data_IF_767005845181
#
_entry.id   IF_767005845181
#
_cell.length_a   1.000
_cell.length_b   1.000
_cell.length_c   1.000
_cell.angle_alpha   90.00
_cell.angle_beta   90.00
_cell.angle_gamma   90.00
#
_symmetry.space_group_name_H-M   'P 1'
#
loop_
_entity.id
_entity.type
_entity.pdbx_description
1 polymer ?
#
# COMPACT_ATOMS: atom_id res chain seq x y z
N UNK A 1 -43.86 -3.68 -52.76
CA UNK A 1 -42.98 -2.52 -52.51
C UNK A 1 -42.78 -2.52 -50.97
N UNK A 2 -41.85 -2.72 -50.22
CA UNK A 2 -41.22 -1.57 -49.17
C UNK A 2 -42.09 -0.77 -48.52
N UNK A 3 -42.38 -0.06 -46.74
CA UNK A 3 -41.44 -1.23 -45.63
C UNK A 3 -42.44 -0.73 -44.41
N UNK A 4 -41.87 -1.38 -43.60
CA UNK A 4 -40.77 -1.21 -42.79
C UNK A 4 -41.17 -0.36 -41.29
N UNK A 5 -42.04 -0.77 -40.68
CA UNK A 5 -41.07 -0.80 -39.33
C UNK A 5 -41.61 0.31 -38.44
N UNK A 6 -41.90 0.80 -37.14
CA UNK A 6 -41.25 1.49 -36.30
C UNK A 6 -41.41 0.95 -34.96
N UNK A 7 -40.78 0.54 -34.56
CA UNK A 7 -40.22 -0.30 -33.68
C UNK A 7 -40.21 1.06 -32.51
N UNK A 8 -40.56 1.54 -31.48
CA UNK A 8 -40.14 2.66 -30.71
C UNK A 8 -39.30 1.27 -29.81
N UNK A 9 -37.87 0.96 -30.09
CA UNK A 9 -37.25 0.63 -28.92
C UNK A 9 -37.12 1.57 -28.13
N UNK A 10 -37.10 2.15 -26.65
CA UNK A 10 -37.20 2.14 -25.61
C UNK A 10 -35.31 2.04 -25.31
N UNK A 11 -33.88 2.56 -25.57
CA UNK A 11 -33.29 2.21 -24.93
C UNK A 11 -33.12 3.46 -23.20
N UNK A 12 -33.14 1.54 -22.42
CA UNK A 12 -32.71 1.95 -21.22
C UNK A 12 -30.93 1.39 -20.98
N UNK A 13 -30.56 2.31 -20.98
CA UNK A 13 -29.06 2.66 -20.58
C UNK A 13 -29.14 2.40 -18.81
N UNK A 14 -29.12 1.36 -18.58
CA UNK A 14 -28.26 0.72 -17.27
C UNK A 14 -26.88 0.84 -16.83
N UNK A 15 -26.73 2.23 -16.87
CA UNK A 15 -25.09 2.12 -16.23
C UNK A 15 -25.05 1.24 -15.32
N UNK A 16 -23.94 0.01 -15.52
CA UNK A 16 -23.58 -0.49 -14.04
C UNK A 16 -22.34 -0.02 -13.93
N UNK A 17 -22.51 0.59 -12.78
CA UNK A 17 -21.61 1.19 -11.70
C UNK A 17 -20.90 -0.07 -11.43
N UNK A 18 -20.26 -0.59 -11.79
CA UNK A 18 -18.91 -1.92 -11.09
C UNK A 18 -17.99 -0.75 -9.85
N UNK A 19 -19.06 -0.63 -8.68
CA UNK A 19 -18.31 -0.57 -7.54
C UNK A 19 -16.88 -1.74 -7.57
N UNK A 20 -15.92 -1.59 -8.32
CA UNK A 20 -14.55 -2.47 -7.76
C UNK A 20 -13.98 -2.42 -6.53
N UNK A 21 -14.45 -3.01 -5.48
CA UNK A 21 -13.77 -2.91 -4.18
C UNK A 21 -12.49 -3.82 -4.79
N UNK A 22 -11.72 -2.65 -4.92
CA UNK A 22 -9.85 -2.90 -4.83
C UNK A 22 -9.75 -3.91 -3.70
N UNK A 23 -9.31 -5.49 -3.19
CA UNK A 23 -9.30 -5.91 -2.09
C UNK A 23 -7.75 -5.47 -1.75
N UNK A 24 -7.99 -4.75 -0.81
CA UNK A 24 -6.92 -4.28 0.25
C UNK A 24 -5.83 -5.26 0.13
N UNK A 25 -4.82 -4.15 -0.49
CA UNK A 25 -3.10 -5.59 -1.07
C UNK A 25 -2.76 -6.35 0.61
N UNK A 26 -2.94 -7.29 0.49
CA UNK A 26 -2.17 -8.03 2.03
C UNK A 26 -1.56 -7.51 2.42
N UNK A 27 -1.58 -7.69 3.71
CA UNK A 27 -0.20 -7.03 4.62
C UNK A 27 0.65 -7.84 5.08
N UNK A 28 2.10 -7.24 4.84
CA UNK A 28 3.27 -8.58 5.10
C UNK A 28 4.13 -7.68 5.85
N UNK A 29 4.66 -8.90 7.03
CA UNK A 29 5.96 -8.46 8.23
C UNK A 29 7.05 -7.03 6.65
N UNK A 30 7.54 -6.15 7.29
CA UNK A 30 8.19 -5.45 7.25
C UNK A 30 10.15 -6.27 6.87
N UNK A 31 10.28 -6.18 5.81
CA UNK A 31 12.03 -6.60 5.06
C UNK A 31 12.88 -6.02 5.25
N UNK A 32 12.41 -4.69 4.94
CA UNK A 32 14.10 -3.41 5.01
C UNK A 32 13.79 -2.71 6.22
N UNK A 33 14.60 -2.15 6.56
CA UNK A 33 15.31 -1.17 7.59
C UNK A 33 14.56 -1.50 9.05
N UNK A 34 15.14 -2.69 8.59
CA UNK A 34 14.30 -3.67 10.31
C UNK A 34 15.24 -3.71 11.53
N UNK A 35 15.01 -3.57 12.55
CA UNK A 35 15.34 -3.88 14.17
C UNK A 35 14.35 -5.15 14.80
N UNK A 36 15.26 -5.92 15.56
CA UNK A 36 14.44 -6.85 16.09
C UNK A 36 14.55 -6.65 17.71
N UNK A 37 13.17 -5.96 18.16
CA UNK A 37 12.79 -6.08 19.89
C UNK A 37 13.22 -7.09 20.85
N UNK A 38 13.08 -7.17 21.60
CA UNK A 38 13.66 -7.81 22.84
C UNK A 38 12.61 -9.41 22.84
N UNK A 39 11.83 -9.32 22.16
CA UNK A 39 10.34 -10.17 21.45
C UNK A 39 10.59 -11.14 20.24
N UNK A 40 11.83 -10.75 19.68
CA UNK A 40 11.71 -11.00 18.38
C UNK A 40 11.25 -10.23 17.71
N UNK A 41 9.94 -9.30 17.70
CA UNK A 41 9.16 -8.77 16.76
C UNK A 41 9.99 -8.08 15.66
N UNK A 42 9.95 -8.46 14.50
CA UNK A 42 10.35 -7.29 13.39
C UNK A 42 10.18 -5.99 13.34
N UNK A 43 10.42 -4.80 14.08
CA UNK A 43 10.01 -3.47 13.81
C UNK A 43 10.98 -2.73 12.68
N UNK A 44 10.72 -1.53 12.24
CA UNK A 44 11.51 -0.46 11.46
C UNK A 44 12.41 0.24 12.72
N UNK A 45 14.06 0.09 12.16
CA UNK A 45 14.64 0.29 12.65
C UNK A 45 14.39 2.23 13.51
N UNK A 46 13.70 3.09 12.76
CA UNK A 46 13.39 4.19 13.45
C UNK A 46 12.16 4.02 13.24
N UNK A 47 11.16 5.11 13.48
CA UNK A 47 10.01 5.36 13.63
C UNK A 47 9.42 5.58 11.97
N UNK A 48 8.48 4.75 11.46
CA UNK A 48 8.12 5.17 9.71
C UNK A 48 8.32 6.91 9.21
N UNK A 49 7.16 7.71 10.94
CA UNK A 49 7.48 8.92 10.74
C UNK A 49 8.43 9.83 10.55
N UNK A 50 9.46 9.66 10.98
CA UNK A 50 10.46 10.09 10.66
C UNK A 50 11.49 10.30 8.92
N UNK A 51 10.38 9.18 8.22
CA UNK A 51 10.65 9.27 6.54
C UNK A 51 10.21 10.85 6.17
N UNK A 52 10.13 11.47 5.17
CA UNK A 52 9.52 12.46 4.69
C UNK A 52 9.36 11.61 3.27
N UNK A 53 7.89 11.88 3.07
CA UNK A 53 7.65 11.19 1.15
C UNK A 53 7.70 12.13 0.39
N UNK A 54 8.01 12.11 -0.52
CA UNK A 54 8.26 12.85 -1.72
C UNK A 54 7.05 13.23 -2.48
N UNK A 55 6.10 12.41 -2.56
CA UNK A 55 5.19 11.99 -3.15
C UNK A 55 3.68 12.51 -1.67
N UNK A 56 2.75 13.36 -2.05
CA UNK A 56 1.60 13.27 -1.05
C UNK A 56 1.39 12.17 0.15
N UNK A 57 1.03 12.60 0.96
CA UNK A 57 0.60 11.52 1.96
C UNK A 57 -0.57 10.63 1.88
N UNK A 58 -1.88 11.49 1.01
CA UNK A 58 -2.96 10.93 0.37
C UNK A 58 -2.87 10.38 -0.30
N UNK A 59 -1.98 10.10 -1.63
CA UNK A 59 -1.36 9.53 -2.77
C UNK A 59 -0.61 8.48 -2.19
N UNK A 60 0.14 8.58 -0.88
CA UNK A 60 0.94 7.89 -0.48
C UNK A 60 -0.07 6.45 -0.33
N UNK A 61 -1.28 6.78 0.90
CA UNK A 61 -2.29 6.14 1.83
C UNK A 61 -3.25 5.43 0.37
N UNK A 62 -3.19 5.93 -0.32
CA UNK A 62 -3.88 4.89 -1.41
C UNK A 62 -3.14 4.14 -2.55
N UNK A 63 -1.92 3.86 -2.30
CA UNK A 63 -1.19 3.10 -3.09
C UNK A 63 -0.73 2.34 -1.96
N UNK A 64 -0.23 2.41 -0.49
CA UNK A 64 0.05 1.98 0.33
C UNK A 64 -0.34 2.01 1.64
N UNK A 65 -1.51 1.81 1.92
CA UNK A 65 -2.34 2.37 3.28
C UNK A 65 -2.49 0.68 3.57
N UNK A 66 -2.32 0.88 4.71
CA UNK A 66 -2.57 -0.68 5.28
C UNK A 66 -4.24 -0.39 5.89
N UNK A 67 -5.04 -1.32 6.49
CA UNK A 67 -6.32 -1.16 7.27
C UNK A 67 -6.03 -0.83 8.75
N UNK A 68 -7.28 0.00 9.13
CA UNK A 68 -7.05 0.52 10.59
C UNK A 68 -6.95 -0.57 11.41
N UNK A 69 -7.21 -2.15 11.60
CA UNK A 69 -6.85 -3.38 11.84
C UNK A 69 -5.38 -2.80 12.05
N UNK A 70 -4.56 -3.44 10.85
CA UNK A 70 -3.36 -3.44 10.90
C UNK A 70 -2.62 -2.02 11.09
N UNK A 71 -2.93 -1.16 11.68
CA UNK A 71 -2.45 0.16 11.99
C UNK A 71 -2.27 -0.41 13.35
N UNK A 72 -3.36 -0.49 14.17
CA UNK A 72 -3.37 -0.72 15.60
C UNK A 72 -2.66 -2.07 15.62
N UNK A 73 -2.55 -3.26 15.10
CA UNK A 73 -1.62 -4.18 15.27
C UNK A 73 -0.47 -3.88 15.00
N UNK A 74 0.15 -2.91 14.22
CA UNK A 74 1.59 -2.17 14.29
C UNK A 74 1.68 -1.45 15.56
N UNK A 75 0.96 -0.72 16.27
CA UNK A 75 1.27 0.25 17.57
C UNK A 75 1.89 -0.74 18.62
N UNK A 76 1.43 -1.83 18.63
CA UNK A 76 1.87 -3.28 19.98
C UNK A 76 3.36 -2.96 19.20
N UNK A 77 4.78 -2.72 19.98
CA UNK A 77 5.66 -3.05 19.65
C UNK A 77 6.04 -4.47 19.97
N UNK A 78 5.65 -5.12 20.88
CA UNK A 78 5.11 -6.80 20.72
C UNK A 78 4.72 -7.39 19.28
N UNK A 79 3.96 -6.82 18.68
CA UNK A 79 3.99 -7.56 17.08
C UNK A 79 5.32 -7.00 16.40
N UNK A 80 5.25 -8.15 14.95
CA UNK A 80 5.58 -7.64 14.46
C UNK A 80 5.05 -6.44 13.06
N UNK A 81 5.73 -5.10 12.80
CA UNK A 81 5.33 -4.54 11.99
C UNK A 81 5.39 -4.75 10.34
N UNK A 82 3.75 -4.34 10.16
CA UNK A 82 3.55 -5.23 8.69
C UNK A 82 2.90 -3.69 7.81
N UNK A 83 3.45 -3.96 6.64
CA UNK A 83 2.87 -3.19 5.51
C UNK A 83 2.34 -3.31 4.05
N UNK A 84 1.66 -2.78 3.53
CA UNK A 84 0.86 -3.13 2.23
C UNK A 84 2.79 -3.97 1.47
N UNK A 85 1.64 -5.34 1.05
CA UNK A 85 2.79 -5.80 0.07
C UNK A 85 3.25 -5.47 -1.40
N UNK A 86 2.44 -4.62 -1.49
CA UNK A 86 3.11 -3.67 -2.91
C UNK A 86 4.44 -2.89 -2.61
N UNK A 87 4.31 -3.01 -1.94
CA UNK A 87 5.88 -1.79 -0.58
C UNK A 87 7.41 -3.06 -1.52
N UNK A 88 6.84 -4.25 -2.18
CA UNK A 88 7.88 -4.95 -2.35
C UNK A 88 7.69 -5.79 -3.38
N UNK A 89 6.70 -5.60 -4.33
CA UNK A 89 5.93 -5.99 -5.23
C UNK A 89 7.51 -4.84 -6.89
N UNK A 90 7.03 -5.54 -7.98
CA UNK A 90 7.83 -4.57 -8.90
C UNK A 90 7.42 -3.37 -8.95
N UNK A 91 6.02 -2.93 -8.36
CA UNK A 91 5.52 -1.70 -8.80
C UNK A 91 6.27 -1.06 -7.30
N UNK A 92 5.75 -1.13 -6.24
CA UNK A 92 6.03 -0.75 -4.98
C UNK A 92 7.62 -0.34 -4.71
N UNK A 93 8.32 -0.97 -5.46
CA UNK A 93 10.04 -1.14 -5.36
C UNK A 93 10.35 0.24 -6.23
N UNK A 94 9.39 0.22 -7.42
CA UNK A 94 9.18 1.97 -8.26
C UNK A 94 8.93 2.86 -7.94
N UNK A 95 8.27 2.79 -6.63
CA UNK A 95 7.18 4.46 -6.34
C UNK A 95 7.73 4.24 -4.85
N UNK A 96 7.38 2.75 -4.34
CA UNK A 96 7.66 3.33 -2.52
C UNK A 96 8.66 3.94 -2.07
N UNK A 97 9.89 3.90 -2.90
CA UNK A 97 10.80 5.27 -2.08
C UNK A 97 10.40 6.50 -2.47
N UNK A 98 9.27 7.14 -2.80
CA UNK A 98 8.00 8.62 -2.96
C UNK A 98 7.85 8.16 -1.87
N UNK A 99 7.18 6.74 -0.94
CA UNK A 99 6.24 6.67 -0.08
C UNK A 99 7.32 6.30 1.09
N UNK A 100 8.24 6.80 1.40
CA UNK A 100 9.07 5.87 2.74
C UNK A 100 8.31 5.83 3.59
N UNK A 101 7.38 6.65 4.22
CA UNK A 101 6.58 6.36 5.33
C UNK A 101 5.90 5.12 5.03
N UNK A 102 5.33 5.01 4.45
CA UNK A 102 4.10 3.88 4.61
C UNK A 102 5.15 2.77 3.81
N UNK A 103 5.57 2.95 3.29
CA UNK A 103 6.62 1.08 3.14
C UNK A 103 7.98 1.03 4.01
N UNK A 104 7.72 2.11 5.54
CA UNK A 104 8.81 1.85 6.40
C UNK A 104 10.22 1.63 5.66
N UNK A 105 10.77 2.59 5.22
CA UNK A 105 12.24 2.66 4.30
C UNK A 105 13.20 3.36 5.09
N UNK A 106 12.84 3.79 5.75
CA UNK A 106 14.16 4.62 6.80
C UNK A 106 14.61 3.61 7.43
N UNK A 107 16.06 3.63 7.38
CA UNK A 107 16.98 2.72 8.01
C UNK A 107 17.90 3.92 9.42
N UNK A 108 18.10 3.15 10.45
CA UNK A 108 19.13 4.01 10.84
C UNK A 108 20.33 4.22 10.52
N UNK A 109 21.03 5.44 10.16
CA UNK A 109 22.45 5.47 9.49
C UNK A 109 23.11 4.89 9.57
N UNK A 110 23.52 3.38 8.87
CA UNK A 110 24.26 2.73 8.96
C UNK A 110 24.61 1.61 7.71
N UNK A 111 23.52 1.17 6.94
CA UNK A 111 23.51 0.17 6.34
C UNK A 111 23.47 0.21 5.07
N UNK A 112 24.59 1.88 4.36
CA UNK A 112 24.58 2.14 2.96
C UNK A 112 25.58 0.60 2.47
N UNK A 113 25.07 -0.25 2.17
CA UNK A 113 25.52 -1.28 1.40
C UNK A 113 24.77 -2.33 0.35
N UNK A 114 24.12 -1.63 -0.72
CA UNK A 114 24.16 -2.37 -1.81
C UNK A 114 25.53 -1.91 -2.54
N UNK A 115 26.18 -2.63 -2.28
CA UNK A 115 27.47 -3.19 -3.20
C UNK A 115 26.71 -3.52 -4.20
N UNK A 116 26.66 -3.49 -5.59
CA UNK A 116 26.37 -3.09 -6.68
C UNK A 116 27.91 -3.73 -7.13
#
# INVERSE_FOLDING_TARGET
MRRGATILLLLSFTLITLAYEEEPAEAVVIQRCVSSNENGARRPSVPPTSCSNSMGDDDCATMFGVSEEIQKQNEDENNSYKVNSTCYNAIGRAVGSQCRSMCALCCEHGELSIRL
#
